data_IF_826654710208
#
_entry.id   IF_826654710208
#
_cell.length_a   1.000
_cell.length_b   1.000
_cell.length_c   1.000
_cell.angle_alpha   90.00
_cell.angle_beta   90.00
_cell.angle_gamma   90.00
#
_symmetry.space_group_name_H-M   'P 1'
#
loop_
_entity.id
_entity.type
_entity.pdbx_description
1 polymer ?
#
# COMPACT_ATOMS: atom_id res chain seq x y z
N UNK A 1 -1.57 -26.29 -13.66
CA UNK A 1 -2.99 -25.36 -14.34
C UNK A 1 -2.31 -23.66 -13.76
N UNK A 2 -2.10 -22.83 -14.87
CA UNK A 2 -1.83 -21.85 -14.78
C UNK A 2 -3.06 -20.69 -13.53
N UNK A 3 -2.52 -19.98 -12.58
CA UNK A 3 -3.25 -19.05 -11.99
C UNK A 3 -3.78 -18.24 -13.22
N UNK A 4 -5.34 -17.59 -12.86
CA UNK A 4 -5.33 -16.44 -13.43
C UNK A 4 -4.79 -15.01 -12.90
N UNK A 5 -4.28 -14.74 -13.72
CA UNK A 5 -3.10 -13.55 -13.83
C UNK A 5 -3.49 -12.17 -13.61
N UNK A 6 -5.08 -11.86 -13.68
CA UNK A 6 -5.37 -10.78 -13.92
C UNK A 6 -6.43 -10.15 -12.35
N UNK A 7 -6.54 -10.16 -11.41
CA UNK A 7 -7.09 -9.42 -10.71
C UNK A 7 -6.17 -7.88 -10.57
N UNK A 8 -7.18 -6.85 -11.33
CA UNK A 8 -6.81 -6.10 -11.64
C UNK A 8 -7.28 -5.20 -10.17
N UNK A 9 -6.18 -5.02 -8.99
CA UNK A 9 -6.63 -4.33 -8.00
C UNK A 9 -7.08 -3.32 -9.15
N UNK A 10 -7.94 -2.18 -8.47
CA UNK A 10 -8.43 -0.45 -9.09
C UNK A 10 -6.62 0.35 -8.60
N UNK A 11 -6.03 0.36 -9.35
CA UNK A 11 -4.59 1.39 -8.84
C UNK A 11 -3.38 0.88 -8.33
N UNK A 12 -3.45 -0.60 -8.85
CA UNK A 12 -2.15 -1.28 -8.52
C UNK A 12 -1.95 -2.30 -9.13
N UNK A 13 -1.24 -2.52 -10.01
CA UNK A 13 -0.81 -3.79 -11.09
C UNK A 13 0.31 -4.74 -10.21
N UNK A 14 -0.73 -6.00 -9.43
CA UNK A 14 0.44 -6.67 -9.11
C UNK A 14 1.46 -6.89 -9.92
N UNK A 15 2.61 -7.42 -9.55
CA UNK A 15 3.54 -7.53 -11.18
C UNK A 15 3.99 -9.14 -10.23
N UNK A 16 3.91 -10.66 -11.12
CA UNK A 16 4.24 -11.53 -11.00
C UNK A 16 5.78 -11.62 -10.52
N UNK A 17 5.73 -11.55 -8.93
CA UNK A 17 7.00 -11.70 -8.32
C UNK A 17 7.18 -10.42 -7.30
N UNK A 18 6.36 -9.46 -7.26
CA UNK A 18 6.79 -8.59 -6.40
C UNK A 18 5.71 -7.97 -5.53
N UNK A 19 5.53 -8.40 -4.28
CA UNK A 19 4.76 -8.01 -3.58
C UNK A 19 4.84 -6.37 -2.95
N UNK A 20 4.02 -5.39 -3.35
CA UNK A 20 4.98 -4.36 -2.64
C UNK A 20 4.57 -4.41 -1.27
N UNK A 21 5.47 -3.86 -0.12
CA UNK A 21 5.41 -4.67 1.12
C UNK A 21 4.67 -3.48 1.71
N UNK A 22 4.68 -2.05 1.26
CA UNK A 22 4.77 -1.23 2.06
C UNK A 22 3.10 -0.69 2.07
N UNK A 23 2.21 -1.17 0.56
CA UNK A 23 0.80 -0.60 0.41
C UNK A 23 0.13 -2.06 0.06
N UNK A 24 -0.95 -2.48 0.65
CA UNK A 24 -2.25 -3.22 0.48
C UNK A 24 -3.24 -3.01 -0.90
N UNK A 25 -3.08 -1.77 -1.10
CA UNK A 25 -4.16 -1.35 -2.11
C UNK A 25 -5.42 -1.22 -1.70
N UNK A 26 -6.46 -1.24 -2.15
CA UNK A 26 -8.29 -1.20 -1.84
C UNK A 26 -8.55 -2.56 -1.79
N UNK A 27 -9.55 -3.25 -0.92
CA UNK A 27 -10.15 -4.24 -0.85
C UNK A 27 -10.88 -4.20 -2.46
N UNK A 28 -11.18 -5.68 -3.33
CA UNK A 28 -11.83 -5.99 -4.48
C UNK A 28 -13.02 -5.26 -4.20
N UNK A 29 -13.99 -5.63 -3.39
CA UNK A 29 -15.17 -5.89 -2.86
C UNK A 29 -15.77 -4.10 -1.82
N UNK A 30 -16.78 -3.57 -2.05
CA UNK A 30 -17.14 -2.49 -1.10
C UNK A 30 -17.97 -2.84 -0.11
N UNK A 31 -16.38 -2.93 0.79
CA UNK A 31 -17.57 -3.57 2.22
C UNK A 31 -18.48 -2.95 2.98
N UNK A 32 -19.38 -3.15 2.74
CA UNK A 32 -20.35 -3.23 4.54
C UNK A 32 -19.82 -3.53 5.24
N UNK A 33 -20.52 -2.83 6.46
CA UNK A 33 -20.45 -3.20 8.18
C UNK A 33 -20.62 -4.25 8.02
N UNK A 34 -19.40 -5.61 9.14
CA UNK A 34 -19.55 -6.55 9.28
C UNK A 34 -19.02 -7.23 8.23
N UNK A 35 -18.65 -6.90 7.53
CA UNK A 35 -17.99 -7.88 6.29
C UNK A 35 -16.50 -8.19 5.90
N UNK A 36 -16.16 -9.70 5.89
CA UNK A 36 -14.53 -9.20 6.01
C UNK A 36 -14.32 -10.24 4.48
N UNK A 37 -13.57 -10.01 3.95
CA UNK A 37 -12.63 -10.07 2.78
C UNK A 37 -11.27 -10.77 2.47
N UNK A 38 -11.41 -11.69 2.47
CA UNK A 38 -9.98 -12.50 2.02
C UNK A 38 -9.54 -13.39 0.66
N UNK A 39 -8.28 -13.34 0.23
CA UNK A 39 -8.15 -13.92 -0.76
C UNK A 39 -9.62 -13.38 -1.84
N UNK A 40 -9.58 -12.36 -2.25
CA UNK A 40 -11.46 -12.96 -3.58
C UNK A 40 -12.69 -13.39 -2.68
N UNK A 41 -12.32 -13.83 -1.41
CA UNK A 41 -14.02 -14.73 -0.54
C UNK A 41 -14.25 -13.19 0.10
N UNK A 42 -15.98 -13.14 -0.30
CA UNK A 42 -16.22 -11.67 1.06
C UNK A 42 -17.50 -12.85 1.61
N UNK A 43 -17.26 -12.31 2.91
CA UNK A 43 -17.80 -13.02 4.16
C UNK A 43 -18.71 -12.18 4.94
N UNK A 44 -19.56 -12.19 5.46
CA UNK A 44 -20.66 -11.29 6.19
C UNK A 44 -22.27 -11.60 5.84
N UNK A 45 -22.61 -10.12 6.18
CA UNK A 45 -24.23 -9.98 6.08
C UNK A 45 -24.33 -10.12 4.53
N UNK A 46 -25.32 -10.75 4.16
CA UNK A 46 -25.52 -10.64 2.47
C UNK A 46 -25.18 -12.01 1.82
N UNK A 47 -24.29 -12.37 2.37
CA UNK A 47 -23.18 -13.77 1.61
C UNK A 47 -23.66 -15.07 2.11
N UNK A 48 -23.40 -16.21 1.72
CA UNK A 48 -23.51 -17.61 2.21
C UNK A 48 -22.51 -17.85 3.12
N UNK A 49 -21.82 -16.70 3.99
CA UNK A 49 -21.16 -16.89 4.96
C UNK A 49 -21.71 -15.98 6.05
N UNK A 50 -22.18 -16.31 6.62
CA UNK A 50 -22.37 -15.77 8.02
C UNK A 50 -21.51 -15.36 9.22
N UNK A 51 -21.27 -14.41 9.65
CA UNK A 51 -20.16 -14.06 10.95
C UNK A 51 -20.83 -14.03 12.35
N UNK A 52 -20.43 -14.68 13.65
CA UNK A 52 -20.84 -14.47 14.64
C UNK A 52 -20.21 -13.16 14.83
N UNK A 53 -20.81 -12.27 15.72
CA UNK A 53 -20.23 -11.01 16.73
C UNK A 53 -19.46 -11.15 17.12
N UNK A 54 -18.49 -12.54 17.29
CA UNK A 54 -17.21 -12.81 18.08
C UNK A 54 -16.06 -12.81 17.09
N UNK A 55 -15.38 -11.74 17.24
CA UNK A 55 -13.81 -11.48 16.45
C UNK A 55 -12.75 -11.07 17.26
N UNK A 56 -11.35 -11.15 16.74
CA UNK A 56 -10.43 -11.17 17.79
C UNK A 56 -9.31 -10.17 16.59
N UNK A 57 -10.39 -9.21 15.89
CA UNK A 57 -9.21 -8.69 15.00
C UNK A 57 -8.34 -7.22 15.38
N UNK A 58 -9.24 -6.75 15.98
CA UNK A 58 -8.49 -5.43 17.23
C UNK A 58 -7.32 -5.82 18.44
N UNK A 59 -7.40 -7.44 18.71
CA UNK A 59 -6.50 -7.35 19.34
C UNK A 59 -5.54 -7.00 19.52
N UNK A 60 -4.01 -6.87 20.36
CA UNK A 60 -2.66 -6.57 20.27
C UNK A 60 -2.48 -7.99 20.28
N UNK A 61 -0.95 -7.99 18.85
CA UNK A 61 -0.29 -9.40 19.16
C UNK A 61 0.50 -9.60 20.27
N UNK A 62 0.96 -10.60 20.56
CA UNK A 62 1.45 -10.98 21.61
C UNK A 62 3.24 -10.19 21.64
N UNK A 63 3.46 -9.72 22.61
CA UNK A 63 4.39 -8.84 22.88
C UNK A 63 6.17 -9.68 22.93
N UNK A 64 6.78 -9.82 22.45
CA UNK A 64 8.23 -10.01 22.64
C UNK A 64 9.17 -9.47 23.39
N UNK A 65 9.19 -9.13 24.73
CA UNK A 65 9.82 -8.29 25.82
C UNK A 65 11.79 -8.78 25.95
N UNK A 66 12.54 -7.71 25.68
CA UNK A 66 13.49 -7.69 25.75
C UNK A 66 14.36 -7.54 27.27
N UNK A 67 13.21 -7.48 28.24
CA UNK A 67 13.43 -7.45 29.67
C UNK A 67 15.01 -8.62 30.57
N UNK A 68 15.53 -7.50 31.02
CA UNK A 68 16.61 -8.56 31.81
C UNK A 68 16.13 -8.47 33.24
N UNK A 69 16.19 -10.02 33.49
CA UNK A 69 16.66 -10.05 35.06
C UNK A 69 17.67 -8.96 35.90
N UNK A 70 17.10 -8.51 37.27
CA UNK A 70 18.29 -8.00 38.28
C UNK A 70 18.82 -9.24 38.62
N UNK A 71 20.50 -9.32 38.67
CA UNK A 71 20.43 -10.32 39.20
C UNK A 71 20.71 -10.20 40.80
N UNK A 72 20.91 -9.17 41.85
CA UNK A 72 20.64 -8.79 43.13
C UNK A 72 19.68 -8.31 43.46
N UNK A 73 18.79 -7.81 43.11
CA UNK A 73 17.20 -7.49 43.42
C UNK A 73 16.18 -7.79 42.87
N UNK A 74 14.83 -7.25 42.89
CA UNK A 74 13.69 -7.66 42.56
C UNK A 74 13.48 -6.89 41.35
N UNK A 75 12.77 -7.18 40.71
CA UNK A 75 12.12 -7.26 39.35
C UNK A 75 13.68 -7.40 38.04
N UNK A 76 12.93 -6.42 37.23
CA UNK A 76 13.49 -6.69 35.80
C UNK A 76 14.21 -5.51 35.37
N UNK A 77 15.26 -5.16 34.64
CA UNK A 77 15.31 -3.81 33.76
C UNK A 77 14.50 -4.04 32.25
N UNK A 78 13.67 -2.90 32.33
CA UNK A 78 12.75 -2.86 31.17
C UNK A 78 13.69 -2.90 29.69
N UNK A 79 13.52 -3.75 28.52
CA UNK A 79 13.54 -3.31 27.01
C UNK A 79 12.41 -3.01 26.62
N UNK A 80 12.88 -2.73 25.26
CA UNK A 80 11.97 -2.59 24.10
C UNK A 80 11.32 -3.65 23.86
N UNK A 81 10.21 -3.82 23.87
CA UNK A 81 8.76 -4.29 23.51
C UNK A 81 8.36 -4.25 21.95
N UNK A 82 8.12 -5.70 21.04
CA UNK A 82 8.28 -5.61 19.91
C UNK A 82 6.52 -6.91 20.10
N UNK A 83 6.48 -6.38 18.98
CA UNK A 83 5.08 -7.30 18.39
C UNK A 83 5.38 -8.68 17.59
N UNK A 84 4.44 -9.73 18.19
CA UNK A 84 4.95 -10.77 17.48
C UNK A 84 3.88 -11.33 16.21
N UNK A 85 3.84 -12.01 15.82
CA UNK A 85 2.87 -12.08 15.02
C UNK A 85 1.40 -12.29 15.14
N UNK A 86 0.48 -11.65 14.99
CA UNK A 86 -0.94 -11.63 14.91
C UNK A 86 -1.56 -12.60 14.00
N UNK A 87 -2.43 -13.36 14.96
CA UNK A 87 -3.28 -14.73 14.89
C UNK A 87 -4.50 -14.30 14.76
N UNK A 88 -5.17 -13.43 14.02
CA UNK A 88 -6.92 -13.38 14.29
C UNK A 88 -7.83 -14.55 14.06
N UNK A 89 -8.73 -15.15 14.45
CA UNK A 89 -9.29 -15.82 13.79
C UNK A 89 -10.97 -15.24 14.17
N UNK A 90 -11.80 -16.66 13.34
CA UNK A 90 -13.44 -16.09 13.19
C UNK A 90 -13.99 -17.47 12.97
N UNK A 91 -15.20 -17.72 13.39
CA UNK A 91 -16.41 -18.26 13.32
C UNK A 91 -17.09 -17.87 11.88
N UNK A 92 -17.49 -18.89 10.63
CA UNK A 92 -17.99 -18.38 9.56
C UNK A 92 -19.40 -19.80 9.83
N UNK A 93 -20.08 -18.98 9.84
CA UNK A 93 -21.41 -19.91 9.53
C UNK A 93 -21.52 -20.16 7.89
N UNK A 94 -21.44 -21.53 7.34
CA UNK A 94 -21.36 -21.74 5.82
C UNK A 94 -23.33 -21.86 5.77
N UNK A 95 -24.27 -21.79 4.52
CA UNK A 95 -25.39 -21.66 4.72
C UNK A 95 -25.78 -21.77 2.85
N UNK A 96 -26.21 -22.50 2.55
CA UNK A 96 -27.10 -22.72 1.21
C UNK A 96 -28.15 -23.09 1.24
N UNK A 97 -29.19 -22.60 0.38
CA UNK A 97 -30.57 -22.11 -0.10
C UNK A 97 -30.66 -23.89 -0.39
N UNK A 98 -29.47 -24.49 -1.19
CA UNK A 98 -29.58 -26.08 -1.51
C UNK A 98 -28.64 -26.99 -1.63
N UNK A 99 -28.74 -27.79 -1.38
CA UNK A 99 -27.19 -29.02 -1.59
C UNK A 99 -25.93 -28.41 -2.15
N UNK A 100 -26.29 -27.90 -3.51
CA UNK A 100 -25.61 -27.93 -4.53
C UNK A 100 -25.09 -26.62 -4.15
N UNK A 101 -25.41 -25.08 -3.91
CA UNK A 101 -25.34 -24.06 -3.22
C UNK A 101 -23.98 -24.25 -2.22
N UNK A 102 -24.92 -24.93 -1.34
CA UNK A 102 -23.86 -25.33 0.20
C UNK A 102 -22.90 -25.91 -0.43
N UNK A 103 -22.67 -27.00 -1.08
CA UNK A 103 -21.36 -27.56 -1.67
C UNK A 103 -20.16 -26.28 -2.21
N UNK A 104 -20.77 -25.84 -3.22
CA UNK A 104 -20.46 -24.66 -3.58
C UNK A 104 -19.51 -23.60 -2.85
N UNK A 105 -20.84 -23.35 -1.86
CA UNK A 105 -19.90 -22.44 -0.62
C UNK A 105 -18.78 -22.70 0.00
N UNK A 106 -19.05 -23.92 0.46
CA UNK A 106 -17.89 -24.99 1.01
C UNK A 106 -16.74 -24.86 0.00
N UNK A 107 -17.10 -25.29 -1.19
CA UNK A 107 -15.59 -25.56 -2.01
C UNK A 107 -15.07 -23.92 -1.84
N UNK A 108 -15.75 -22.88 -2.26
CA UNK A 108 -14.88 -21.17 -2.11
C UNK A 108 -14.39 -20.96 -1.28
N UNK A 109 -14.85 -21.20 0.31
CA UNK A 109 -14.10 -21.22 1.39
C UNK A 109 -13.00 -21.95 1.58
N UNK A 110 -12.87 -23.01 0.87
CA UNK A 110 -11.74 -23.99 0.90
C UNK A 110 -10.81 -23.91 0.19
N UNK A 111 -11.04 -22.90 -1.36
CA UNK A 111 -10.48 -22.49 -2.24
C UNK A 111 -9.65 -21.34 -1.80
N UNK A 112 -10.45 -20.55 -0.90
CA UNK A 112 -9.47 -18.81 -0.55
C UNK A 112 -8.77 -19.64 0.66
N UNK A 113 -8.67 -20.54 1.69
CA UNK A 113 -8.54 -20.77 2.28
C UNK A 113 -7.38 -22.01 2.33
N UNK A 114 -6.94 -22.16 1.21
CA UNK A 114 -5.80 -23.17 0.92
C UNK A 114 -4.78 -22.30 0.83
N UNK A 115 -3.63 -23.43 1.66
CA UNK A 115 -2.37 -22.84 1.65
C UNK A 115 -1.36 -21.63 0.63
N UNK A 116 -0.55 -21.03 1.26
CA UNK A 116 -0.14 -19.87 0.43
C UNK A 116 1.45 -19.99 0.38
N UNK A 117 2.13 -19.28 -0.27
CA UNK A 117 3.51 -18.81 -0.31
C UNK A 117 3.36 -17.69 -0.09
N UNK A 118 2.74 -16.93 -0.73
CA UNK A 118 2.30 -15.20 -0.62
C UNK A 118 1.37 -14.30 0.24
N UNK A 119 1.13 -13.78 1.29
CA UNK A 119 0.58 -13.77 2.00
C UNK A 119 -0.48 -12.47 1.19
N UNK A 120 -1.58 -13.20 1.17
CA UNK A 120 -3.06 -11.98 0.90
C UNK A 120 -3.14 -11.02 1.58
N UNK A 121 -4.19 -10.29 0.87
CA UNK A 121 -4.88 -8.99 1.90
C UNK A 121 -6.14 -9.87 2.42
N UNK A 122 -6.29 -9.55 3.93
CA UNK A 122 -7.17 -10.03 4.48
C UNK A 122 -7.98 -8.27 4.67
N UNK A 123 -9.00 -7.98 4.60
CA UNK A 123 -9.72 -6.98 4.61
C UNK A 123 -10.76 -6.97 5.32
N UNK A 124 -10.87 -6.27 6.38
CA UNK A 124 -12.47 -5.93 7.77
C UNK A 124 -13.12 -4.97 7.38
N UNK A 125 -13.96 -4.78 8.11
CA UNK A 125 -15.16 -3.63 7.80
C UNK A 125 -15.63 -3.59 8.93
N UNK A 126 -15.63 -3.01 9.66
CA UNK A 126 -16.05 -2.50 11.21
C UNK A 126 -16.84 -1.57 11.57
N UNK A 127 -18.19 -1.52 11.85
CA UNK A 127 -19.19 -0.19 11.77
C UNK A 127 -18.42 1.15 12.89
N UNK A 128 -18.48 2.21 12.41
CA UNK A 128 -17.91 3.59 12.65
C UNK A 128 -16.53 3.63 12.74
N UNK A 129 -15.94 2.08 11.67
CA UNK A 129 -14.24 2.46 11.44
C UNK A 129 -13.91 2.36 9.72
N UNK A 130 -13.26 2.67 9.25
CA UNK A 130 -12.51 2.52 7.86
C UNK A 130 -12.12 1.52 7.31
N UNK A 131 -12.35 0.50 6.09
CA UNK A 131 -11.98 -0.51 5.79
C UNK A 131 -10.50 -0.62 6.24
N UNK A 132 -9.73 -1.56 7.33
CA UNK A 132 -8.10 -2.01 7.47
C UNK A 132 -8.11 -3.41 6.80
N UNK A 133 -7.12 -3.37 6.65
CA UNK A 133 -6.46 -4.43 5.82
C UNK A 133 -5.17 -4.85 6.24
N UNK A 134 -4.77 -6.17 6.17
CA UNK A 134 -3.42 -6.66 6.80
C UNK A 134 -3.02 -7.84 5.89
N UNK A 135 -1.59 -7.91 5.39
CA UNK A 135 -1.23 -9.04 4.89
C UNK A 135 -1.38 -9.91 5.65
N UNK A 136 -2.29 -11.07 4.90
CA UNK A 136 -2.21 -12.88 6.19
C UNK A 136 -1.97 -13.59 5.42
N UNK A 137 -1.57 -14.84 5.78
CA UNK A 137 -1.55 -16.34 5.25
C UNK A 137 -2.75 -17.51 6.06
N UNK A 138 -3.46 -17.88 5.09
CA UNK A 138 -4.11 -18.92 5.99
C UNK A 138 -2.98 -19.37 7.14
N UNK A 139 -3.48 -19.91 8.50
CA UNK A 139 -3.19 -20.94 9.46
C UNK A 139 -3.78 -21.89 9.36
N UNK A 140 -4.96 -21.97 9.85
CA UNK A 140 -5.65 -23.05 10.04
C UNK A 140 -7.00 -22.64 9.68
N UNK A 141 -7.75 -23.80 9.22
CA UNK A 141 -9.35 -23.66 8.63
C UNK A 141 -9.73 -25.45 9.29
N UNK A 142 -11.20 -25.49 10.02
CA UNK A 142 -11.80 -26.23 9.91
C UNK A 142 -13.43 -26.39 9.72
N UNK A 143 -13.79 -27.09 8.84
CA UNK A 143 -15.27 -27.06 8.28
C UNK A 143 -15.39 -28.62 9.09
N UNK A 144 -16.29 -28.63 9.70
CA UNK A 144 -16.64 -29.52 11.14
C UNK A 144 -17.95 -30.58 9.57
N UNK A 145 -18.01 -31.83 9.36
CA UNK A 145 -18.77 -32.46 9.09
C UNK A 145 -19.65 -32.96 9.98
N UNK A 146 -20.94 -32.58 10.61
CA UNK A 146 -21.46 -32.99 11.83
C UNK A 146 -23.64 -33.32 10.88
N UNK A 147 -24.43 -33.13 11.94
CA UNK A 147 -25.66 -33.77 11.64
C UNK A 147 -26.21 -32.41 10.69
N UNK A 148 -25.88 -31.40 11.35
CA UNK A 148 -26.10 -30.00 10.51
C UNK A 148 -25.43 -30.11 8.93
N UNK A 149 -24.79 -30.74 8.35
CA UNK A 149 -24.83 -30.75 7.22
C UNK A 149 -25.65 -31.32 6.50
N UNK A 150 -26.51 -32.02 7.11
CA UNK A 150 -27.60 -32.50 6.20
C UNK A 150 -28.85 -30.89 5.91
N UNK A 151 -28.59 -30.38 6.67
CA UNK A 151 -29.57 -29.11 6.55
C UNK A 151 -29.27 -28.16 5.92
N UNK A 152 -27.79 -28.40 5.21
CA UNK A 152 -26.70 -27.57 4.57
C UNK A 152 -26.35 -26.50 4.60
N UNK A 153 -26.02 -26.63 6.00
CA UNK A 153 -25.22 -25.60 7.16
C UNK A 153 -24.12 -26.14 7.18
N UNK A 154 -23.12 -25.20 7.94
CA UNK A 154 -21.91 -25.73 8.88
C UNK A 154 -20.81 -24.73 9.55
N UNK A 155 -20.92 -24.94 10.80
CA UNK A 155 -20.00 -24.03 11.25
C UNK A 155 -18.51 -24.09 10.88
N UNK A 156 -17.74 -23.47 10.14
CA UNK A 156 -16.41 -23.71 9.67
C UNK A 156 -15.84 -22.40 11.10
N UNK A 157 -14.55 -22.82 11.49
CA UNK A 157 -13.57 -21.81 11.70
C UNK A 157 -12.13 -21.22 11.59
N UNK A 158 -12.10 -20.11 11.39
CA UNK A 158 -10.78 -19.69 10.44
C UNK A 158 -9.90 -19.04 11.43
N UNK A 159 -8.44 -19.23 10.72
CA UNK A 159 -7.63 -18.24 11.41
C UNK A 159 -6.47 -17.86 10.39
N UNK A 160 -6.29 -16.63 10.87
CA UNK A 160 -5.25 -16.17 10.35
C UNK A 160 -3.54 -16.15 10.34
N UNK A 161 -2.63 -15.97 10.01
CA UNK A 161 -1.29 -15.70 10.55
C UNK A 161 -1.16 -14.48 9.74
N UNK A 162 -0.61 -13.10 10.48
CA UNK A 162 -0.63 -12.13 9.75
C UNK A 162 1.36 -12.14 10.02
N UNK A 163 2.15 -11.44 9.58
CA UNK A 163 3.48 -11.72 9.78
C UNK A 163 3.71 -10.36 10.38
N UNK A 164 3.50 -9.29 9.65
CA UNK A 164 3.97 -7.83 10.17
C UNK A 164 2.37 -7.54 10.39
N UNK A 165 2.27 -7.20 12.09
CA UNK A 165 0.66 -6.68 12.87
C UNK A 165 0.60 -5.62 13.14
N UNK A 166 0.52 -4.87 11.63
CA UNK A 166 -0.16 -3.76 11.01
C UNK A 166 -1.13 -3.07 10.59
N UNK A 167 -1.96 -3.34 10.62
CA UNK A 167 -3.24 -2.47 9.57
C UNK A 167 -3.49 -1.18 9.34
N UNK A 168 -3.46 -1.74 8.02
CA UNK A 168 -3.56 -0.29 6.89
C UNK A 168 -5.03 0.13 6.76
N UNK A 169 -5.01 1.53 6.89
CA UNK A 169 -6.66 1.91 6.44
C UNK A 169 -6.61 2.55 5.40
N UNK A 170 -7.32 3.79 5.50
CA UNK A 170 -7.61 5.09 4.69
C UNK A 170 -5.72 5.11 4.10
N UNK A 171 -5.96 5.17 2.70
CA UNK A 171 -4.71 5.66 1.92
C UNK A 171 -5.37 6.88 1.55
N UNK A 172 -4.10 7.67 1.99
CA UNK A 172 -3.87 9.08 1.19
C UNK A 172 -2.99 9.36 0.20
N UNK A 173 -2.92 10.00 -0.54
CA UNK A 173 -2.03 10.57 -2.18
C UNK A 173 -1.94 11.36 -2.01
N UNK A 174 -1.15 11.59 -2.68
CA UNK A 174 -0.68 13.11 -3.08
C UNK A 174 0.34 13.38 -4.56
N UNK A 175 -0.23 13.74 -5.34
CA UNK A 175 0.06 14.35 -7.12
C UNK A 175 0.52 15.23 -6.80
N UNK A 176 2.14 15.10 -7.65
CA UNK A 176 3.03 16.25 -7.72
C UNK A 176 3.53 16.04 -9.06
N UNK A 177 3.38 17.50 -9.42
CA UNK A 177 3.64 17.86 -11.49
C UNK A 177 4.66 18.15 -11.86
N UNK A 178 5.90 17.96 -11.87
CA UNK A 178 6.95 18.82 -12.50
C UNK A 178 6.48 19.45 -14.34
N UNK A 179 5.88 20.52 -13.41
CA UNK A 179 5.12 21.03 -14.82
C UNK A 179 6.33 21.89 -15.85
N UNK A 180 6.97 20.61 -16.70
CA UNK A 180 8.20 20.94 -17.47
C UNK A 180 7.51 21.74 -18.91
N UNK A 181 6.41 22.79 -18.47
CA UNK A 181 7.08 23.70 -19.52
C UNK A 181 8.33 24.34 -19.23
N UNK A 182 9.01 24.62 -20.30
CA UNK A 182 10.12 25.62 -20.34
C UNK A 182 9.34 26.71 -20.08
N UNK A 183 9.26 27.39 -18.80
CA UNK A 183 9.19 28.78 -18.41
C UNK A 183 10.22 29.50 -19.27
N UNK A 184 9.99 30.10 -20.52
CA UNK A 184 11.29 30.96 -20.94
C UNK A 184 10.82 32.36 -20.05
N UNK A 185 12.31 31.93 -19.45
CA UNK A 185 12.12 33.28 -17.91
C UNK A 185 11.56 34.37 -18.96
N UNK A 186 11.35 35.17 -17.84
CA UNK A 186 10.97 36.86 -18.22
C UNK A 186 12.01 37.15 -19.45
N UNK A 187 10.86 37.60 -20.79
CA UNK A 187 11.29 37.76 -21.83
C UNK A 187 11.26 39.60 -21.96
N UNK A 188 12.01 40.42 -21.71
CA UNK A 188 12.05 41.63 -21.78
C UNK A 188 12.64 42.13 -23.31
N UNK A 189 11.62 42.78 -24.12
CA UNK A 189 12.38 43.51 -25.13
C UNK A 189 13.27 44.52 -24.88
N UNK A 190 14.54 44.77 -25.02
CA UNK A 190 15.23 45.75 -24.47
C UNK A 190 15.70 46.96 -25.16
N UNK A 191 14.89 46.91 -26.27
CA UNK A 191 15.25 48.07 -27.22
C UNK A 191 13.68 47.73 -28.11
N UNK A 192 12.85 48.57 -28.50
CA UNK A 192 11.97 48.67 -29.67
C UNK A 192 12.02 50.05 -30.23
N UNK A 193 12.78 50.09 -30.99
CA UNK A 193 13.10 51.21 -32.04
C UNK A 193 12.07 50.72 -33.32
N UNK A 194 11.10 51.57 -33.13
CA UNK A 194 10.25 51.63 -34.59
C UNK A 194 10.81 52.81 -34.90
N UNK A 195 11.36 52.72 -36.22
CA UNK A 195 11.75 53.54 -37.42
C UNK A 195 13.39 52.96 -37.68
N UNK A 196 13.60 52.06 -38.84
CA UNK A 196 14.57 52.53 -39.70
C UNK A 196 15.99 52.12 -39.56
N UNK A 197 16.14 51.89 -38.62
CA UNK A 197 18.42 51.66 -38.68
C UNK A 197 18.10 50.31 -37.06
N UNK A 198 18.64 49.63 -37.32
CA UNK A 198 18.83 48.69 -36.18
C UNK A 198 18.19 48.25 -34.98
N UNK A 199 17.31 47.31 -35.85
CA UNK A 199 17.10 46.30 -34.31
C UNK A 199 18.06 44.89 -34.24
N UNK A 200 18.73 45.41 -33.20
CA UNK A 200 19.19 44.27 -32.74
C UNK A 200 18.16 44.13 -31.53
N UNK A 201 17.76 42.72 -31.91
CA UNK A 201 16.86 42.32 -30.70
C UNK A 201 17.69 41.69 -29.39
N UNK A 202 17.90 42.61 -28.39
CA UNK A 202 18.17 42.24 -27.46
C UNK A 202 17.46 41.81 -26.51
N UNK A 203 17.12 40.69 -26.17
CA UNK A 203 16.30 39.58 -25.74
C UNK A 203 17.00 39.32 -24.32
N UNK A 204 16.72 39.68 -22.97
CA UNK A 204 17.41 39.93 -21.69
C UNK A 204 16.69 38.19 -21.57
N UNK A 205 17.33 36.42 -21.96
CA UNK A 205 17.06 35.95 -21.10
C UNK A 205 17.23 35.53 -19.61
N UNK A 206 16.33 35.36 -18.80
CA UNK A 206 16.65 35.25 -17.36
C UNK A 206 17.15 33.83 -16.93
N UNK A 207 17.47 32.91 -18.30
CA UNK A 207 17.28 31.15 -18.60
C UNK A 207 16.22 30.79 -18.00
N UNK A 208 16.44 29.63 -18.39
CA UNK A 208 15.16 28.76 -18.36
C UNK A 208 15.46 27.32 -17.10
N UNK A 209 14.43 27.64 -16.77
CA UNK A 209 13.92 26.52 -15.36
C UNK A 209 14.22 25.24 -15.69
N UNK A 210 15.29 24.47 -15.71
CA UNK A 210 15.89 23.28 -16.54
C UNK A 210 14.72 21.68 -15.30
N UNK A 211 14.27 22.27 -14.04
CA UNK A 211 14.04 21.66 -13.02
C UNK A 211 12.68 22.09 -12.30
N UNK A 212 11.59 21.25 -11.82
CA UNK A 212 10.72 22.57 -11.05
C UNK A 212 10.66 21.39 -10.47
N UNK A 213 10.06 21.75 -8.69
CA UNK A 213 9.97 21.37 -8.12
C UNK A 213 8.26 21.64 -7.71
N UNK A 214 7.31 20.45 -7.00
CA UNK A 214 6.04 20.57 -6.59
C UNK A 214 6.17 19.58 -5.38
N UNK A 215 5.30 20.14 -4.54
CA UNK A 215 5.32 19.87 -2.81
C UNK A 215 3.94 19.61 -2.58
N UNK A 216 3.86 19.14 -1.80
CA UNK A 216 2.27 18.33 -1.08
C UNK A 216 3.19 18.35 0.28
N UNK A 217 1.87 17.57 1.12
CA UNK A 217 1.39 17.10 2.44
C UNK A 217 1.37 15.60 2.56
N UNK A 218 1.71 14.70 2.85
CA UNK A 218 1.26 13.45 3.63
C UNK A 218 0.67 13.41 5.34
N UNK A 219 0.07 12.99 5.63
CA UNK A 219 -0.53 12.87 7.13
C UNK A 219 -0.63 11.39 7.10
N UNK A 220 -0.13 10.77 8.02
CA UNK A 220 -0.69 9.25 8.42
C UNK A 220 -1.36 9.61 10.49
N UNK A 221 -2.56 9.26 10.17
CA UNK A 221 -3.49 9.32 11.55
C UNK A 221 -3.28 7.72 12.64
N UNK A 222 -2.75 7.26 12.19
CA UNK A 222 -2.63 6.12 12.80
C UNK A 222 -1.40 5.88 13.99
N UNK A 223 -1.56 4.78 14.77
CA UNK A 223 -0.29 5.12 15.73
C UNK A 223 0.96 4.26 15.45
N UNK A 224 1.06 3.90 14.04
CA UNK A 224 2.01 3.06 13.79
C UNK A 224 2.63 4.03 12.12
N UNK A 225 4.05 4.39 12.38
CA UNK A 225 4.93 4.83 11.23
C UNK A 225 4.62 3.70 10.01
N UNK A 226 3.78 4.96 9.21
CA UNK A 226 3.38 4.49 7.77
C UNK A 226 4.83 4.03 6.48
N UNK A 227 4.85 3.37 5.69
CA UNK A 227 5.60 3.74 4.80
C UNK A 227 5.08 3.66 3.10
N UNK A 228 5.58 4.92 2.89
CA UNK A 228 4.99 5.52 1.73
C UNK A 228 5.16 4.10 0.27
N UNK A 229 4.54 4.75 -0.79
CA UNK A 229 4.86 3.93 -2.06
C UNK A 229 4.97 5.22 -3.21
N UNK A 230 5.81 5.55 -3.95
CA UNK A 230 5.84 6.48 -4.65
C UNK A 230 5.89 6.13 -6.04
N UNK A 231 5.23 6.59 -7.17
CA UNK A 231 5.24 6.16 -8.76
C UNK A 231 5.78 7.39 -9.28
N UNK A 232 6.45 7.25 -10.05
CA UNK A 232 7.14 8.25 -10.95
C UNK A 232 6.99 7.95 -12.17
N UNK A 233 6.12 8.69 -12.92
CA UNK A 233 5.60 8.82 -14.39
C UNK A 233 6.49 9.53 -15.08
N UNK A 234 6.70 9.00 -16.32
CA UNK A 234 7.52 9.80 -17.48
C UNK A 234 6.19 10.65 -18.45
N UNK A 235 6.86 11.21 -19.17
CA UNK A 235 8.38 11.18 -19.70
C UNK A 235 9.20 12.02 -18.46
N UNK A 236 10.19 11.62 -18.57
CA UNK A 236 11.44 12.75 -17.85
C UNK A 236 12.80 11.86 -18.42
N UNK A 237 14.18 13.06 -18.62
CA UNK A 237 15.22 12.66 -19.33
C UNK A 237 15.91 13.17 -18.47
N UNK A 238 16.23 13.92 -17.00
CA UNK A 238 17.06 13.87 -16.23
C UNK A 238 16.23 13.43 -14.93
N UNK A 239 17.30 12.80 -14.17
CA UNK A 239 16.73 12.32 -12.61
C UNK A 239 15.77 12.90 -12.27
N UNK A 240 14.96 12.10 -11.47
CA UNK A 240 13.69 12.78 -10.23
C UNK A 240 13.98 12.13 -9.47
N UNK A 241 13.17 12.92 -8.31
CA UNK A 241 13.75 13.13 -6.73
C UNK A 241 12.84 13.36 -6.23
N UNK A 242 12.27 12.25 -5.34
CA UNK A 242 11.66 12.54 -4.36
C UNK A 242 12.11 12.66 -2.67
N UNK A 243 11.61 14.15 -1.99
CA UNK A 243 12.22 13.97 -0.98
C UNK A 243 11.57 14.53 -0.37
N UNK A 244 10.90 13.49 1.18
CA UNK A 244 10.47 13.45 2.66
C UNK A 244 10.83 13.58 3.66
N UNK A 245 10.30 14.70 4.04
CA UNK A 245 11.08 15.48 5.31
C UNK A 245 12.31 15.56 4.85
N UNK A 246 12.65 15.96 3.87
CA UNK A 246 14.71 16.26 4.27
C UNK A 246 14.72 14.79 3.55
N UNK A 247 14.94 13.84 3.72
CA UNK A 247 15.33 12.78 2.91
C UNK A 247 15.02 12.62 1.23
N UNK A 248 15.96 12.28 0.39
CA UNK A 248 16.03 11.98 -0.72
C UNK A 248 16.11 10.59 -1.28
N UNK A 249 15.49 10.22 -2.01
CA UNK A 249 15.23 9.22 -3.00
C UNK A 249 15.36 9.65 -4.45
N UNK A 250 16.40 9.67 -4.96
CA UNK A 250 16.73 9.87 -6.40
C UNK A 250 16.57 8.88 -7.43
N UNK A 251 15.85 8.65 -8.57
CA UNK A 251 16.06 8.00 -9.40
C UNK A 251 17.13 8.51 -10.91
N UNK A 252 17.44 7.38 -11.38
CA UNK A 252 18.45 8.13 -12.30
C UNK A 252 18.24 7.91 -13.80
N UNK A 253 17.61 7.32 -13.76
CA UNK A 253 17.28 6.66 -15.56
C UNK A 253 16.36 7.53 -15.83
N UNK A 254 16.09 7.37 -17.17
CA UNK A 254 15.10 8.53 -18.11
C UNK A 254 13.51 7.42 -17.72
N UNK A 255 12.34 7.99 -17.74
CA UNK A 255 11.47 7.42 -17.37
C UNK A 255 10.48 7.37 -19.05
N UNK A 256 10.14 7.19 -19.92
CA UNK A 256 9.56 6.67 -21.12
C UNK A 256 8.06 7.60 -20.82
N UNK A 257 7.49 8.07 -21.99
CA UNK A 257 6.56 8.47 -21.76
C UNK A 257 5.46 6.74 -21.88
N UNK A 258 4.28 6.98 -20.93
CA UNK A 258 3.30 5.81 -20.38
C UNK A 258 4.15 4.39 -19.76
N UNK A 259 5.18 4.88 -19.39
CA UNK A 259 6.08 4.07 -18.19
C UNK A 259 6.01 5.03 -16.81
N UNK A 260 6.15 3.71 -15.39
CA UNK A 260 6.62 4.31 -14.29
C UNK A 260 7.03 3.64 -13.55
N UNK A 261 7.84 3.71 -13.01
CA UNK A 261 8.71 3.33 -11.75
C UNK A 261 7.92 3.55 -10.44
N UNK A 262 7.55 2.23 -9.65
CA UNK A 262 7.36 2.14 -8.56
C UNK A 262 8.09 2.09 -7.41
N UNK A 263 8.89 2.85 -6.66
CA UNK A 263 9.65 2.75 -5.55
C UNK A 263 8.83 2.66 -4.05
N UNK A 264 8.77 1.72 -3.50
CA UNK A 264 8.77 0.93 -2.06
C UNK A 264 9.74 1.38 -1.12
N UNK A 265 9.21 2.80 -0.12
CA UNK A 265 9.92 2.73 0.83
C UNK A 265 9.89 2.13 1.68
N UNK A 266 9.52 0.54 2.14
CA UNK A 266 9.57 -0.29 3.09
C UNK A 266 10.84 -1.10 3.01
N UNK A 267 10.78 -1.56 1.02
CA UNK A 267 11.84 -2.53 0.75
C UNK A 267 12.60 -2.23 0.09
N UNK A 268 12.99 -0.49 -0.20
CA UNK A 268 13.98 0.06 -0.79
C UNK A 268 14.12 -0.15 -1.86
N UNK A 269 12.65 -1.01 -2.48
CA UNK A 269 13.44 -1.47 -3.68
C UNK A 269 12.13 -0.14 -5.21
N UNK A 270 13.04 -0.38 -6.50
CA UNK A 270 12.39 0.10 -7.31
C UNK A 270 12.42 -0.63 -8.80
N UNK A 271 10.68 -0.61 -8.71
CA UNK A 271 10.19 -1.47 -9.82
C UNK A 271 9.63 -0.92 -11.48
N UNK A 272 9.92 -0.69 -12.15
CA UNK A 272 9.34 -0.34 -13.79
C UNK A 272 8.20 -1.49 -13.88
N UNK A 273 6.88 -0.47 -14.32
CA UNK A 273 5.63 -0.66 -14.96
C UNK A 273 6.15 -1.73 -15.93
N UNK A 274 5.25 -3.04 -15.41
CA UNK A 274 5.51 -5.03 -15.88
C UNK A 274 6.47 -5.47 -15.28
N UNK A 275 7.14 -5.01 -14.09
CA UNK A 275 7.75 -5.91 -13.23
C UNK A 275 9.43 -5.76 -12.81
N UNK A 276 10.27 -5.06 -13.98
CA UNK A 276 11.57 -4.98 -14.11
C UNK A 276 11.97 -4.62 -13.24
N UNK A 277 13.22 -5.10 -12.19
CA UNK A 277 13.94 -4.35 -11.00
C UNK A 277 14.66 -3.21 -11.32
N UNK A 278 14.79 -2.29 -10.99
CA UNK A 278 15.39 -0.76 -11.41
C UNK A 278 15.84 -0.20 -10.25
N UNK A 279 16.11 -1.09 -8.86
CA UNK A 279 16.46 -0.67 -8.00
C UNK A 279 18.05 -0.34 -8.02
N UNK A 280 18.75 -1.12 -8.79
CA UNK A 280 19.99 -0.14 -9.24
C UNK A 280 20.27 1.27 -9.81
N UNK A 281 18.83 1.62 -10.04
CA UNK A 281 19.13 3.14 -10.91
C UNK A 281 18.75 4.18 -9.65
N UNK A 282 19.17 3.50 -7.96
CA UNK A 282 18.65 4.68 -7.02
C UNK A 282 19.97 4.95 -6.58
N UNK A 283 20.28 6.12 -6.87
CA UNK A 283 21.22 7.42 -6.76
C UNK A 283 21.39 7.63 -5.22
N UNK A 284 20.58 8.02 -4.73
CA UNK A 284 20.11 8.36 -3.39
C UNK A 284 19.12 7.44 -2.70
N UNK A 285 19.55 6.80 -1.59
CA UNK A 285 18.26 5.75 -0.76
C UNK A 285 17.69 5.82 0.54
N UNK A 286 17.47 7.51 0.56
CA UNK A 286 17.39 8.35 2.18
C UNK A 286 15.66 7.53 2.46
N UNK A 287 15.36 6.25 2.39
CA UNK A 287 14.35 6.23 2.50
C UNK A 287 13.96 6.68 4.18
N UNK A 288 12.38 7.02 4.47
CA UNK A 288 11.91 7.18 5.82
C UNK A 288 10.57 7.03 5.70
N UNK A 289 9.53 6.69 7.06
CA UNK A 289 8.68 6.48 7.08
C UNK A 289 7.97 7.54 7.84
N UNK A 290 6.67 7.63 7.58
CA UNK A 290 5.66 9.23 7.91
C UNK A 290 5.09 8.45 9.64
N UNK A 291 5.45 9.28 10.22
CA UNK A 291 5.06 8.93 11.68
C UNK A 291 3.76 9.83 11.79
N UNK A 292 3.98 10.99 11.05
CA UNK A 292 2.35 11.82 11.34
C UNK A 292 1.77 12.30 10.08
N UNK A 293 2.70 14.08 10.55
CA UNK A 293 2.34 14.48 8.51
C UNK A 293 4.04 14.40 8.47
N UNK A 294 4.38 14.73 6.93
CA UNK A 294 5.58 14.80 6.35
C UNK A 294 4.96 15.43 4.73
N UNK A 295 6.53 16.55 5.14
CA UNK A 295 6.44 17.10 3.52
C UNK A 295 7.23 16.32 2.44
N UNK A 296 6.41 16.50 1.56
CA UNK A 296 6.64 15.84 0.25
C UNK A 296 6.87 16.43 -0.88
N UNK A 297 8.72 16.36 -1.73
CA UNK A 297 8.88 17.61 -2.60
C UNK A 297 8.79 16.30 -4.08
N UNK A 298 8.73 17.14 -4.87
CA UNK A 298 9.03 16.46 -6.35
C UNK A 298 9.85 17.21 -7.24
N UNK A 299 11.13 16.54 -7.70
CA UNK A 299 11.86 17.38 -8.54
C UNK A 299 11.64 16.97 -9.51
N UNK A 300 12.13 17.16 -10.60
CA UNK A 300 12.37 16.53 -12.38
C UNK A 300 11.86 17.58 -13.26
N UNK A 301 12.57 17.79 -15.03
CA UNK A 301 12.33 18.19 -15.47
C UNK A 301 11.16 17.59 -16.56
N UNK A 302 10.32 16.67 -15.66
CA UNK A 302 8.96 16.37 -16.24
C UNK A 302 8.47 15.64 -15.92
N UNK A 303 7.55 14.90 -16.04
CA UNK A 303 6.58 13.84 -15.79
C UNK A 303 5.71 14.14 -14.17
N UNK A 304 5.67 13.33 -13.29
CA UNK A 304 4.93 13.70 -12.56
C UNK A 304 5.33 12.05 -11.10
N UNK A 305 5.00 12.72 -9.91
CA UNK A 305 5.09 11.78 -9.09
C UNK A 305 3.80 11.69 -8.08
N UNK A 306 3.43 10.18 -7.91
CA UNK A 306 1.96 10.10 -7.10
C UNK A 306 3.01 9.62 -6.09
N UNK A 307 2.91 9.91 -4.58
CA UNK A 307 2.81 9.24 -3.44
C UNK A 307 1.61 8.95 -2.62
N UNK A 308 1.66 7.67 -2.18
CA UNK A 308 0.29 7.14 -1.46
C UNK A 308 1.23 6.76 -0.33
N UNK A 309 0.58 6.98 1.38
CA UNK A 309 0.64 6.30 2.05
C UNK A 309 -0.88 5.57 2.41
N UNK A 310 -0.36 4.60 3.70
CA UNK A 310 -1.68 4.50 4.43
C UNK A 310 -1.53 4.96 5.58
N UNK A 311 -2.92 5.16 6.72
CA UNK A 311 -3.08 5.43 7.84
C UNK A 311 -2.61 3.59 8.47
N UNK A 312 -1.27 3.86 9.08
CA UNK A 312 -1.12 2.64 9.71
C UNK A 312 -1.34 2.63 11.75
N UNK A 313 -1.72 1.21 11.48
CA UNK A 313 -2.26 1.23 13.33
C UNK A 313 -2.09 -0.66 14.14
N UNK A 314 -1.38 0.01 14.67
CA UNK A 314 -1.50 -1.57 15.52
C UNK A 314 -2.36 -2.00 17.14
#
# INVERSE_FOLDING_TARGET
MPYPSNALYPGLTIFPGGQLVGYLGSPINNLADYQVEFNGLLMGPGTAYDIPPVWNFLDLAALKTMDQARVWADGSWSGPDFADVLLPSMSVEVKGATAALFAAAVQALRNSFAPQTIAAPLWVKLPGLPAMGIPAKTNKRNIPIDLTWNGNFSQAAVQWRCPDPVWQSVSRTVSLVASGSAASGLVFPMFNVSSGVYVVPGVADFGSVTTQTSSGLLTNTGNSVAWPVAVLSGPTTLPCTVTLDGYAVTYSQPIPAGQAVIVDYKSGRATLTGGVDRTYALTSRQFTAVSSTSSVFFSADGGSATVTVADMSR
#
